data_IF_852438585893
#
_entry.id   IF_852438585893
#
_cell.length_a   1.000
_cell.length_b   1.000
_cell.length_c   1.000
_cell.angle_alpha   90.00
_cell.angle_beta   90.00
_cell.angle_gamma   90.00
#
_symmetry.space_group_name_H-M   'P 1'
#
loop_
_entity.id
_entity.type
_entity.pdbx_description
1 polymer ?
#
# COMPACT_ATOMS: atom_id res chain seq x y z
N UNK A 1 28.20 -35.69 60.37
CA UNK A 1 26.88 -36.61 60.20
C UNK A 1 26.68 -35.10 59.47
N UNK A 2 26.88 -34.44 57.92
CA UNK A 2 26.24 -35.16 56.79
C UNK A 2 25.44 -33.89 56.01
N UNK A 3 25.92 -33.28 55.42
CA UNK A 3 25.28 -32.16 54.87
C UNK A 3 24.49 -32.89 53.72
N UNK A 4 23.23 -32.66 53.36
CA UNK A 4 22.52 -32.88 51.91
C UNK A 4 21.75 -31.77 51.38
N UNK A 5 22.33 -31.09 50.46
CA UNK A 5 21.13 -30.51 49.13
C UNK A 5 21.12 -31.88 48.52
N UNK A 6 20.05 -31.63 47.90
CA UNK A 6 19.27 -30.98 46.82
C UNK A 6 18.05 -30.42 45.92
N UNK A 7 17.86 -30.45 44.86
CA UNK A 7 17.72 -29.20 44.09
C UNK A 7 16.34 -28.91 43.05
N UNK A 8 16.12 -27.83 42.38
CA UNK A 8 15.12 -27.72 41.85
C UNK A 8 14.41 -26.54 42.14
N UNK A 9 14.44 -25.18 41.48
CA UNK A 9 13.04 -24.51 40.87
C UNK A 9 14.00 -23.82 39.76
N UNK A 10 13.61 -23.73 38.48
CA UNK A 10 14.70 -23.22 37.28
C UNK A 10 13.98 -21.86 36.93
N UNK A 11 14.82 -21.47 37.05
CA UNK A 11 14.47 -19.73 36.47
C UNK A 11 14.21 -19.64 35.14
N UNK A 12 13.00 -19.87 34.75
CA UNK A 12 12.62 -19.56 33.08
C UNK A 12 12.30 -18.20 32.75
N UNK A 13 14.24 -17.95 32.39
CA UNK A 13 14.50 -16.52 31.72
C UNK A 13 13.30 -16.71 30.44
N UNK A 14 12.36 -15.63 30.27
CA UNK A 14 11.54 -15.34 29.03
C UNK A 14 12.35 -14.42 28.13
N UNK A 15 13.36 -14.87 27.50
CA UNK A 15 13.95 -13.97 25.90
C UNK A 15 12.23 -13.79 25.57
N UNK A 16 11.97 -12.33 25.69
CA UNK A 16 10.89 -11.59 24.63
C UNK A 16 12.02 -11.42 23.82
N UNK A 17 12.11 -12.35 22.45
CA UNK A 17 12.85 -11.76 21.54
C UNK A 17 12.01 -10.25 20.97
N UNK A 18 12.31 -9.18 20.97
CA UNK A 18 11.73 -7.98 20.19
C UNK A 18 12.08 -8.29 18.71
N UNK A 19 10.57 -8.88 18.40
CA UNK A 19 10.36 -8.82 16.78
C UNK A 19 10.63 -7.54 16.45
N UNK A 20 11.42 -6.66 16.32
CA UNK A 20 10.89 -5.45 15.59
C UNK A 20 10.51 -5.30 14.59
N UNK A 21 9.49 -4.73 14.77
CA UNK A 21 8.17 -4.75 13.49
C UNK A 21 9.20 -3.93 12.30
N UNK A 22 9.79 -5.08 11.45
CA UNK A 22 10.62 -3.60 10.35
C UNK A 22 9.51 -3.37 9.71
N UNK A 23 9.66 -1.56 9.74
CA UNK A 23 8.05 -0.98 8.72
C UNK A 23 8.55 -0.98 7.96
N UNK A 24 7.24 -1.78 7.32
CA UNK A 24 6.91 -2.48 6.00
C UNK A 24 7.29 -1.80 5.01
N UNK A 25 8.45 -1.40 3.86
CA UNK A 25 8.89 -0.92 3.11
C UNK A 25 8.44 -1.86 1.93
N UNK A 26 7.88 -1.65 0.80
CA UNK A 26 7.16 -2.28 -0.52
C UNK A 26 8.46 -2.67 -1.15
N UNK A 27 9.27 -3.76 -1.12
CA UNK A 27 9.61 -4.66 -2.61
C UNK A 27 9.25 -4.11 -3.37
N UNK A 28 10.04 -3.77 -4.25
CA UNK A 28 9.91 -3.59 -6.13
C UNK A 28 10.99 -4.10 -6.47
N UNK A 29 10.69 -4.50 -8.12
CA UNK A 29 11.56 -5.00 -9.06
C UNK A 29 11.31 -3.76 -10.16
N UNK A 30 12.71 -3.22 -10.37
CA UNK A 30 12.30 -2.43 -11.86
C UNK A 30 14.18 -2.93 -12.35
N UNK A 31 14.07 -1.76 -13.73
CA UNK A 31 15.13 -2.13 -14.73
C UNK A 31 15.57 -0.82 -14.54
N UNK A 32 17.08 -0.65 -14.14
CA UNK A 32 17.93 0.54 -14.92
C UNK A 32 18.54 0.23 -16.38
N UNK A 33 18.24 1.17 -17.13
CA UNK A 33 19.08 1.43 -18.51
C UNK A 33 20.02 2.30 -18.06
N UNK A 34 21.22 1.93 -18.44
CA UNK A 34 22.52 2.93 -18.13
C UNK A 34 22.60 3.93 -19.65
N UNK A 35 23.03 4.93 -19.47
CA UNK A 35 23.17 6.08 -20.59
C UNK A 35 24.88 5.97 -20.79
N UNK A 36 25.35 5.47 -22.38
CA UNK A 36 27.02 6.31 -22.06
C UNK A 36 26.92 7.59 -22.10
N UNK A 37 25.99 8.45 -21.93
CA UNK A 37 26.13 9.68 -22.19
C UNK A 37 27.13 10.39 -21.09
N UNK A 38 28.04 11.43 -20.90
CA UNK A 38 29.18 11.65 -20.11
C UNK A 38 28.54 12.87 -18.91
N UNK A 39 27.42 12.94 -19.32
CA UNK A 39 26.29 14.08 -18.08
C UNK A 39 25.35 13.04 -17.63
N UNK A 40 25.17 11.64 -17.70
CA UNK A 40 24.45 11.23 -16.84
C UNK A 40 24.63 10.96 -15.46
N UNK A 41 23.59 11.01 -14.94
CA UNK A 41 23.51 10.91 -13.23
C UNK A 41 23.49 9.67 -13.20
N UNK A 42 24.49 9.58 -12.08
CA UNK A 42 24.83 8.51 -11.45
C UNK A 42 23.32 7.67 -10.96
N UNK A 43 22.70 6.71 -11.18
CA UNK A 43 21.55 5.67 -11.13
C UNK A 43 21.84 5.52 -9.48
N UNK A 44 20.88 5.97 -8.90
CA UNK A 44 20.37 5.39 -7.15
C UNK A 44 19.96 4.08 -6.82
N UNK A 45 20.86 3.36 -6.21
CA UNK A 45 19.69 1.95 -5.70
C UNK A 45 19.19 2.51 -4.09
N UNK A 46 18.04 2.07 -4.04
CA UNK A 46 17.13 2.01 -3.27
C UNK A 46 17.20 0.94 -2.45
N UNK A 47 17.69 0.92 -0.91
CA UNK A 47 18.04 -0.29 0.19
C UNK A 47 17.03 0.15 1.16
N UNK A 48 17.18 -1.48 2.10
CA UNK A 48 16.64 -0.69 3.46
C UNK A 48 17.30 -2.16 4.40
N UNK A 49 17.28 -1.83 5.54
CA UNK A 49 18.14 -2.60 6.55
C UNK A 49 17.42 -3.67 6.63
N UNK A 50 18.46 -4.47 6.99
CA UNK A 50 18.32 -6.26 7.04
C UNK A 50 17.50 -6.72 5.87
N UNK A 51 17.43 -6.08 4.66
CA UNK A 51 16.89 -6.63 3.39
C UNK A 51 17.70 -6.85 2.41
N UNK A 52 17.77 -7.46 1.75
CA UNK A 52 18.57 -8.14 0.46
C UNK A 52 18.24 -7.47 -1.23
N UNK A 53 19.17 -6.59 -1.39
CA UNK A 53 18.91 -5.94 -2.77
C UNK A 53 19.83 -6.54 -3.33
N UNK A 54 19.42 -7.03 -4.97
CA UNK A 54 19.90 -7.75 -5.85
C UNK A 54 20.13 -7.39 -7.01
N UNK A 55 21.41 -6.80 -7.59
CA UNK A 55 21.86 -6.21 -8.87
C UNK A 55 21.93 -7.44 -9.66
N UNK A 56 20.88 -7.67 -10.78
CA UNK A 56 20.99 -8.65 -11.69
C UNK A 56 21.74 -7.60 -13.25
N UNK A 57 22.62 -8.55 -13.64
CA UNK A 57 23.51 -8.14 -15.11
C UNK A 57 23.44 -9.23 -16.56
N UNK A 58 23.73 -8.44 -17.55
CA UNK A 58 23.58 -9.36 -18.62
C UNK A 58 24.81 -10.24 -18.18
N UNK A 59 25.96 -9.75 -18.05
CA UNK A 59 27.13 -10.30 -17.92
C UNK A 59 27.75 -10.57 -16.73
N UNK A 60 28.71 -11.29 -16.33
CA UNK A 60 29.10 -11.57 -14.55
C UNK A 60 29.84 -10.33 -14.20
N UNK A 61 30.09 -10.52 -12.77
CA UNK A 61 30.21 -9.19 -12.81
C UNK A 61 31.89 -10.05 -12.37
N UNK A 62 33.20 -8.86 -12.29
CA UNK A 62 34.11 -9.16 -11.50
C UNK A 62 34.12 -8.89 -10.01
N UNK A 63 34.25 -9.85 -9.12
CA UNK A 63 34.20 -9.76 -7.70
C UNK A 63 35.47 -8.81 -7.20
N UNK A 64 36.79 -8.91 -7.33
CA UNK A 64 38.05 -8.45 -6.95
C UNK A 64 38.04 -6.87 -7.24
N UNK A 65 37.45 -6.15 -7.94
CA UNK A 65 36.95 -5.45 -8.69
C UNK A 65 35.51 -4.31 -8.74
N UNK A 66 35.17 -5.21 -7.59
CA UNK A 66 33.69 -4.72 -7.62
C UNK A 66 33.68 -4.19 -6.16
N UNK A 67 33.34 -3.04 -5.57
CA UNK A 67 33.59 -2.48 -4.53
C UNK A 67 32.66 -1.51 -4.19
N UNK A 68 32.22 -1.22 -2.39
CA UNK A 68 31.76 -0.12 -2.50
C UNK A 68 32.54 1.10 -1.13
N UNK A 69 32.43 2.04 -1.51
CA UNK A 69 33.28 2.92 -0.80
C UNK A 69 32.43 3.59 1.12
N UNK A 70 33.37 3.27 1.95
CA UNK A 70 32.61 3.93 3.12
C UNK A 70 31.18 3.37 3.63
N UNK A 71 31.39 1.78 3.41
CA UNK A 71 30.70 0.38 3.99
C UNK A 71 30.66 0.06 5.08
N UNK A 72 31.96 0.30 5.56
CA UNK A 72 32.44 -0.55 6.86
C UNK A 72 31.28 -0.34 7.60
N UNK A 73 30.87 -1.35 8.63
CA UNK A 73 29.99 -1.34 9.90
C UNK A 73 28.32 -0.58 9.33
N UNK A 74 28.38 0.18 8.26
CA UNK A 74 26.79 -0.02 7.62
C UNK A 74 26.07 -1.17 6.85
N UNK A 75 27.00 -1.78 6.56
CA UNK A 75 26.66 -2.99 4.96
C UNK A 75 26.92 -4.48 5.57
N UNK A 76 26.32 -5.73 5.12
CA UNK A 76 27.52 -6.53 4.54
C UNK A 76 28.66 -6.39 3.91
N UNK A 77 29.78 -7.56 3.84
CA UNK A 77 30.56 -7.03 2.29
C UNK A 77 29.54 -7.71 1.25
N UNK A 78 30.11 -6.41 0.52
CA UNK A 78 29.33 -6.24 -0.94
C UNK A 78 30.05 -7.92 -1.65
N UNK A 79 29.04 -8.87 -1.84
CA UNK A 79 29.36 -9.85 -2.68
C UNK A 79 28.61 -9.60 -4.31
N UNK A 80 29.65 -10.46 -5.00
CA UNK A 80 29.59 -10.41 -6.60
C UNK A 80 29.92 -12.13 -7.02
N UNK A 81 28.66 -12.44 -7.45
CA UNK A 81 28.07 -13.93 -7.35
C UNK A 81 28.04 -14.30 -8.87
N UNK A 82 28.87 -14.56 -10.02
CA UNK A 82 28.09 -14.74 -11.10
C UNK A 82 27.76 -13.62 -11.86
N UNK A 83 26.91 -13.08 -12.60
CA UNK A 83 26.07 -12.07 -12.98
C UNK A 83 24.82 -11.63 -11.93
N UNK A 84 25.60 -11.33 -10.66
CA UNK A 84 24.83 -11.14 -9.47
C UNK A 84 25.81 -9.77 -8.34
N UNK A 85 25.09 -9.00 -8.22
CA UNK A 85 25.83 -8.47 -7.58
C UNK A 85 24.74 -7.97 -5.96
N UNK A 86 25.07 -8.35 -4.40
CA UNK A 86 24.26 -8.39 -3.32
C UNK A 86 24.71 -7.19 -2.62
N UNK A 87 24.08 -6.57 -2.28
CA UNK A 87 23.76 -5.48 -0.89
C UNK A 87 22.65 -5.37 0.03
N UNK A 88 23.40 -5.42 1.32
CA UNK A 88 22.96 -5.72 2.51
C UNK A 88 23.31 -4.58 3.53
N UNK A 89 22.24 -3.69 3.69
CA UNK A 89 22.53 -2.44 5.20
C UNK A 89 22.24 -3.51 6.26
N UNK A 90 23.22 -3.28 7.23
CA UNK A 90 23.17 -4.04 8.79
C UNK A 90 21.38 -3.35 8.95
N UNK A 91 21.56 -2.23 8.91
CA UNK A 91 20.25 -1.35 9.56
C UNK A 91 19.82 -0.31 8.93
N UNK A 92 18.61 0.26 8.97
CA UNK A 92 18.63 1.22 7.78
C UNK A 92 19.27 2.48 7.94
N UNK A 93 19.40 2.94 6.69
CA UNK A 93 20.28 4.27 5.86
C UNK A 93 18.77 5.48 6.18
N UNK A 94 19.52 6.86 6.42
CA UNK A 94 18.66 7.71 5.91
C UNK A 94 18.93 8.34 4.71
N UNK A 95 17.90 8.77 4.41
CA UNK A 95 17.61 8.88 2.44
C UNK A 95 18.82 10.14 2.53
N UNK A 96 19.61 10.95 3.35
CA UNK A 96 20.72 12.39 3.14
C UNK A 96 22.33 10.93 2.96
N UNK A 97 22.14 10.11 3.48
CA UNK A 97 23.13 8.88 3.28
C UNK A 97 23.06 8.01 1.66
N UNK A 98 24.61 8.41 1.15
CA UNK A 98 24.48 7.82 0.11
C UNK A 98 26.08 7.08 -0.07
N UNK A 99 26.22 6.16 -0.42
CA UNK A 99 27.13 5.08 -0.55
C UNK A 99 27.56 5.04 -2.23
N UNK A 100 28.77 5.31 -2.53
CA UNK A 100 29.12 4.71 -4.12
C UNK A 100 29.36 3.35 -3.85
N UNK A 101 28.74 2.88 -5.21
CA UNK A 101 28.96 1.43 -5.20
C UNK A 101 29.52 1.15 -6.71
N UNK A 102 30.73 1.09 -6.81
CA UNK A 102 31.22 0.46 -8.41
C UNK A 102 30.77 -0.84 -8.65
N UNK A 103 30.38 -1.09 -9.53
CA UNK A 103 30.65 -2.78 -10.10
C UNK A 103 30.78 -2.62 -11.61
N UNK A 104 32.46 -3.50 -11.25
CA UNK A 104 32.75 -4.17 -12.26
C UNK A 104 32.35 -4.87 -13.17
N UNK A 105 32.19 -5.02 -13.97
CA UNK A 105 31.83 -6.10 -14.95
C UNK A 105 33.15 -7.11 -15.75
N UNK A 106 32.79 -8.57 -15.92
CA UNK A 106 33.98 -9.49 -16.35
C UNK A 106 34.68 -8.69 -17.99
N UNK A 107 34.05 -7.95 -18.57
CA UNK A 107 34.41 -6.88 -20.10
C UNK A 107 35.17 -6.10 -19.51
N UNK A 108 35.57 -5.98 -17.97
CA UNK A 108 36.34 -4.06 -17.37
C UNK A 108 35.56 -3.04 -17.25
N UNK A 109 34.14 -2.98 -18.17
CA UNK A 109 33.02 -1.93 -18.20
C UNK A 109 32.80 -1.91 -16.26
N UNK A 110 33.02 -0.37 -15.75
CA UNK A 110 32.85 -0.44 -14.65
C UNK A 110 31.35 0.78 -14.57
N UNK A 111 30.93 0.67 -13.54
CA UNK A 111 29.30 1.27 -13.57
C UNK A 111 29.12 1.93 -12.30
N UNK A 112 29.29 2.78 -11.91
CA UNK A 112 29.12 3.82 -10.47
C UNK A 112 27.11 3.77 -10.39
N UNK A 113 26.87 3.82 -9.34
CA UNK A 113 26.19 3.66 -8.52
C UNK A 113 25.93 4.38 -7.57
N UNK A 114 25.03 4.58 -6.52
CA UNK A 114 24.47 5.49 -5.29
C UNK A 114 23.59 4.78 -4.84
N UNK A 115 23.94 4.18 -3.57
CA UNK A 115 23.46 3.20 -2.59
C UNK A 115 22.72 3.96 -1.76
N UNK A 116 21.50 4.30 -1.07
CA UNK A 116 20.90 5.24 -0.56
C UNK A 116 19.25 4.54 -0.16
N UNK A 117 18.96 4.78 1.15
CA UNK A 117 17.55 4.96 1.39
C UNK A 117 16.11 5.58 1.11
N UNK A 118 15.12 4.88 0.42
CA UNK A 118 13.79 5.56 0.23
C UNK A 118 13.09 5.41 1.43
N UNK A 119 11.69 6.42 1.91
CA UNK A 119 10.56 6.14 2.68
C UNK A 119 10.09 4.88 2.83
N UNK A 120 8.99 4.13 1.32
CA UNK A 120 8.37 4.21 1.62
C UNK A 120 8.61 2.74 0.85
N UNK A 121 9.48 2.84 0.23
CA UNK A 121 9.60 1.39 -0.94
C UNK A 121 10.87 0.88 -1.31
N UNK A 122 11.51 -0.24 -1.45
CA UNK A 122 12.80 -0.11 -1.57
C UNK A 122 13.35 -1.46 -2.78
N UNK A 123 14.40 -1.63 -3.29
CA UNK A 123 14.56 -2.05 -4.75
C UNK A 123 15.20 -3.95 -3.93
N UNK A 124 14.05 -4.95 -4.41
CA UNK A 124 14.28 -6.18 -3.92
C UNK A 124 15.50 -6.72 -4.86
N UNK A 125 14.96 -6.31 -6.07
CA UNK A 125 16.02 -6.36 -7.72
C UNK A 125 16.12 -5.40 -8.21
N UNK A 126 16.97 -5.29 -9.16
CA UNK A 126 17.59 -4.36 -9.77
C UNK A 126 17.89 -5.05 -11.17
N UNK A 127 17.11 -4.89 -12.41
CA UNK A 127 17.82 -5.36 -13.60
C UNK A 127 18.64 -4.54 -14.72
N UNK A 128 19.92 -4.36 -14.47
CA UNK A 128 20.64 -3.29 -14.98
C UNK A 128 21.37 -3.66 -16.40
N UNK A 129 21.13 -2.97 -17.69
CA UNK A 129 21.14 -3.06 -18.76
C UNK A 129 22.41 -1.64 -19.00
N UNK A 130 23.60 -1.71 -19.11
CA UNK A 130 24.27 -0.92 -19.46
C UNK A 130 24.62 -0.60 -21.36
N UNK A 131 23.72 -1.61 -21.49
CA UNK A 131 23.42 -0.83 -23.47
C UNK A 131 22.29 -1.11 -23.69
N UNK A 132 21.28 -0.03 -24.00
CA UNK A 132 19.85 0.02 -24.22
C UNK A 132 19.34 -0.64 -25.16
N UNK A 133 20.32 -0.99 -25.95
CA UNK A 133 19.72 -1.32 -27.43
C UNK A 133 19.80 -3.02 -27.62
N UNK A 134 20.40 -3.78 -26.50
CA UNK A 134 20.48 -5.36 -26.36
C UNK A 134 19.06 -5.57 -26.28
N UNK A 135 19.00 -7.09 -26.89
CA UNK A 135 17.82 -7.52 -26.81
C UNK A 135 16.92 -8.11 -25.52
N UNK A 136 17.70 -7.98 -24.74
CA UNK A 136 17.43 -8.18 -23.15
C UNK A 136 16.87 -6.86 -22.69
N UNK A 137 17.45 -5.30 -22.71
CA UNK A 137 17.19 -4.30 -22.44
C UNK A 137 15.98 -4.29 -23.42
N UNK A 138 15.16 -4.31 -24.57
CA UNK A 138 14.38 -3.86 -25.69
C UNK A 138 13.18 -5.22 -24.98
N UNK A 139 13.64 -6.41 -24.73
CA UNK A 139 12.41 -7.30 -24.11
C UNK A 139 12.12 -6.77 -22.63
N UNK A 140 12.78 -6.48 -22.02
CA UNK A 140 12.58 -6.11 -20.62
C UNK A 140 12.01 -4.59 -20.69
N UNK A 141 11.66 -3.42 -21.76
CA UNK A 141 11.18 -2.69 -22.14
C UNK A 141 9.89 -2.73 -21.87
N UNK A 142 9.62 -3.06 -23.48
CA UNK A 142 8.63 -4.06 -23.85
C UNK A 142 7.36 -4.51 -22.99
N UNK A 143 8.27 -5.50 -22.36
CA UNK A 143 7.25 -6.04 -21.39
C UNK A 143 7.00 -5.04 -20.34
N UNK A 144 7.54 -4.16 -20.25
CA UNK A 144 7.06 -3.14 -18.80
C UNK A 144 5.85 -2.42 -19.48
N UNK A 145 6.13 -1.68 -20.81
CA UNK A 145 5.47 -1.15 -21.64
C UNK A 145 3.95 -2.10 -21.66
N UNK A 146 3.72 -3.14 -22.14
CA UNK A 146 3.01 -3.70 -22.21
C UNK A 146 2.03 -3.93 -20.99
N UNK A 147 2.44 -4.18 -19.81
CA UNK A 147 2.35 -4.18 -18.50
C UNK A 147 1.47 -2.78 -18.03
N UNK A 148 2.39 -2.17 -18.28
CA UNK A 148 1.73 -0.45 -18.18
C UNK A 148 0.60 -0.06 -18.84
N UNK A 149 0.59 -0.48 -19.94
CA UNK A 149 -0.41 -0.23 -20.97
C UNK A 149 -2.01 -0.93 -20.62
N UNK A 150 -1.90 -2.03 -20.13
CA UNK A 150 -2.97 -2.95 -19.40
C UNK A 150 -3.55 -2.35 -18.41
N UNK A 151 -2.88 -2.17 -17.63
CA UNK A 151 -2.99 -1.49 -16.20
C UNK A 151 -3.65 -0.20 -16.54
N UNK A 152 -2.92 0.72 -17.07
CA UNK A 152 -3.73 1.65 -17.21
C UNK A 152 -5.17 2.17 -18.48
N UNK A 153 -5.06 1.01 -19.39
CA UNK A 153 -6.56 0.51 -20.29
C UNK A 153 -7.62 -0.30 -19.12
N UNK A 154 -7.07 -1.04 -18.02
CA UNK A 154 -8.11 -1.24 -16.91
C UNK A 154 -8.60 -0.35 -16.49
N UNK A 155 -7.79 0.68 -15.86
CA UNK A 155 -7.90 1.89 -15.24
C UNK A 155 -9.28 2.71 -15.83
N UNK A 156 -8.57 2.96 -17.05
CA UNK A 156 -9.48 4.13 -17.82
C UNK A 156 -10.80 3.61 -18.38
N UNK A 157 -11.00 2.04 -18.61
CA UNK A 157 -12.16 1.74 -18.66
C UNK A 157 -12.66 1.90 -17.29
N UNK A 158 -12.49 1.12 -15.92
CA UNK A 158 -13.14 1.67 -14.69
C UNK A 158 -13.54 3.34 -15.06
N UNK A 159 -12.63 4.41 -15.18
CA UNK A 159 -13.09 5.70 -14.98
C UNK A 159 -13.93 6.10 -15.70
N UNK A 160 -13.89 5.43 -16.95
CA UNK A 160 -15.51 5.68 -17.96
C UNK A 160 -16.34 4.67 -17.32
N UNK A 161 -16.45 3.38 -17.16
CA UNK A 161 -17.83 3.22 -16.50
C UNK A 161 -18.11 4.34 -15.27
N UNK A 162 -17.09 4.61 -14.47
CA UNK A 162 -17.67 5.24 -13.18
C UNK A 162 -17.73 6.64 -13.37
N UNK A 163 -17.48 7.21 -14.60
CA UNK A 163 -18.03 8.62 -15.07
C UNK A 163 -19.46 8.69 -15.83
N UNK A 164 -19.76 7.88 -16.00
CA UNK A 164 -21.03 7.64 -16.84
C UNK A 164 -22.39 7.03 -15.80
N UNK A 165 -22.01 6.66 -14.58
CA UNK A 165 -22.65 5.80 -13.77
C UNK A 165 -23.06 7.31 -12.99
N UNK A 166 -24.71 7.02 -12.44
CA UNK A 166 -25.68 8.18 -11.99
C UNK A 166 -25.22 7.89 -10.54
N UNK A 167 -24.65 6.65 -10.14
CA UNK A 167 -24.49 6.72 -9.02
C UNK A 167 -22.78 6.99 -7.92
N UNK A 168 -22.11 7.32 -9.01
CA UNK A 168 -20.56 7.67 -8.81
C UNK A 168 -20.56 9.16 -8.94
N UNK A 169 -22.17 9.87 -9.83
CA UNK A 169 -22.11 11.30 -9.77
C UNK A 169 -22.80 11.27 -8.34
N UNK A 170 -23.76 10.73 -8.20
CA UNK A 170 -24.09 11.15 -6.88
C UNK A 170 -23.65 11.23 -5.62
N UNK A 171 -22.35 9.76 -5.58
CA UNK A 171 -21.51 9.70 -4.82
C UNK A 171 -20.42 10.84 -4.95
N UNK A 172 -19.90 11.62 -5.78
CA UNK A 172 -19.27 12.72 -6.12
C UNK A 172 -19.89 13.98 -5.37
N UNK A 173 -21.29 14.19 -5.25
CA UNK A 173 -21.93 15.08 -4.87
C UNK A 173 -21.85 14.85 -3.50
N UNK A 174 -22.39 13.66 -3.20
CA UNK A 174 -22.10 13.62 -1.52
C UNK A 174 -20.56 13.78 -0.72
N UNK A 175 -19.72 13.46 -1.29
CA UNK A 175 -18.57 13.60 -1.23
C UNK A 175 -17.88 15.14 -1.16
N UNK A 176 -18.50 16.19 -1.60
CA UNK A 176 -18.02 17.14 -1.65
C UNK A 176 -19.16 18.21 -0.82
N UNK A 177 -19.94 17.48 0.02
CA UNK A 177 -21.00 18.41 0.76
C UNK A 177 -22.38 19.23 -0.13
N UNK A 178 -22.82 18.65 -1.36
CA UNK A 178 -23.80 18.83 -2.29
C UNK A 178 -24.70 18.05 -1.94
N UNK A 179 -25.24 18.02 -0.82
CA UNK A 179 -26.44 17.42 -0.33
C UNK A 179 -27.60 17.33 -1.03
N UNK A 180 -27.54 18.88 -0.64
CA UNK A 180 -28.86 19.93 -1.57
C UNK A 180 -29.16 19.31 -3.46
N UNK A 181 -27.97 19.57 -3.73
CA UNK A 181 -28.17 18.91 -5.26
C UNK A 181 -28.22 17.64 -5.50
N UNK A 182 -28.31 16.75 -4.51
CA UNK A 182 -29.21 15.40 -4.40
C UNK A 182 -30.53 14.82 -4.07
N UNK A 183 -31.00 14.05 -4.61
CA UNK A 183 -32.73 13.67 -4.51
C UNK A 183 -32.52 12.54 -3.09
N UNK A 184 -31.31 12.87 -1.78
CA UNK A 184 -31.37 12.59 -1.19
C UNK A 184 -31.91 13.06 0.47
N UNK A 185 -32.24 12.46 1.25
CA UNK A 185 -32.81 12.28 2.61
C UNK A 185 -32.64 12.02 3.59
N UNK A 186 -32.02 12.73 4.62
CA UNK A 186 -31.30 12.61 6.10
C UNK A 186 -32.11 11.30 6.89
N UNK A 187 -32.20 9.87 7.01
CA UNK A 187 -32.70 9.06 7.33
C UNK A 187 -32.28 8.80 8.99
N UNK A 188 -30.94 9.18 9.51
CA UNK A 188 -30.33 8.45 10.58
C UNK A 188 -28.88 9.01 10.44
N UNK A 189 -28.13 9.27 11.78
CA UNK A 189 -26.98 9.96 11.82
C UNK A 189 -26.54 8.92 13.30
N UNK A 190 -25.52 8.25 13.34
CA UNK A 190 -24.74 7.64 14.12
C UNK A 190 -23.37 7.35 14.29
N UNK A 191 -22.60 7.80 15.33
CA UNK A 191 -21.22 8.44 15.97
C UNK A 191 -20.64 6.86 16.05
N UNK A 192 -19.57 6.35 15.41
CA UNK A 192 -18.86 5.21 15.90
C UNK A 192 -17.12 5.77 16.12
N UNK A 193 -17.00 4.97 17.42
CA UNK A 193 -15.44 5.69 17.69
C UNK A 193 -14.84 4.25 17.67
N UNK A 194 -13.78 3.98 16.87
CA UNK A 194 -12.69 2.72 16.84
C UNK A 194 -11.85 2.96 18.06
N UNK A 195 -11.45 2.17 18.76
CA UNK A 195 -10.36 1.96 19.69
C UNK A 195 -9.25 2.48 19.07
N UNK A 196 -8.31 2.29 17.83
CA UNK A 196 -7.36 3.04 17.61
C UNK A 196 -7.32 4.70 16.82
N UNK A 197 -8.62 4.99 17.25
CA UNK A 197 -8.34 6.89 17.40
C UNK A 197 -9.28 6.85 15.95
N UNK A 198 -9.32 6.18 15.19
CA UNK A 198 -10.55 7.26 13.99
C UNK A 198 -12.01 7.08 14.88
N UNK A 199 -12.11 8.37 14.69
CA UNK A 199 -13.62 8.79 14.97
C UNK A 199 -14.51 9.07 13.46
N UNK A 200 -15.77 8.05 13.33
CA UNK A 200 -16.51 8.05 12.04
C UNK A 200 -17.78 8.68 12.55
N UNK A 201 -18.34 9.86 11.88
CA UNK A 201 -19.46 10.08 12.02
C UNK A 201 -20.26 9.24 10.88
N UNK A 202 -21.05 8.29 10.71
CA UNK A 202 -21.94 8.42 9.77
C UNK A 202 -23.43 8.97 9.66
N UNK A 203 -23.82 9.06 8.10
CA UNK A 203 -24.83 9.70 7.76
C UNK A 203 -25.51 8.99 6.51
N UNK A 204 -26.50 8.13 7.05
CA UNK A 204 -27.37 7.35 5.76
C UNK A 204 -28.61 8.02 5.29
N UNK A 205 -28.42 8.19 4.12
CA UNK A 205 -29.37 8.87 3.30
C UNK A 205 -30.51 7.97 2.70
N UNK A 206 -31.67 8.56 1.90
CA UNK A 206 -32.05 7.43 1.08
C UNK A 206 -32.86 8.47 0.11
N UNK A 207 -33.23 8.07 -0.76
CA UNK A 207 -33.84 8.76 -2.34
C UNK A 207 -35.10 7.87 -2.41
N UNK A 208 -36.46 8.30 -2.53
CA UNK A 208 -37.53 7.75 -3.05
C UNK A 208 -37.36 7.53 -4.82
N UNK A 209 -36.85 9.21 -5.38
CA UNK A 209 -36.87 8.64 -6.76
C UNK A 209 -35.36 9.11 -6.99
N UNK A 210 -34.52 9.01 -7.80
CA UNK A 210 -34.45 7.08 -7.85
C UNK A 210 -34.40 6.78 -6.49
N UNK A 211 -34.91 5.47 -6.68
CA UNK A 211 -34.84 4.18 -5.58
C UNK A 211 -33.29 4.24 -4.77
N UNK A 212 -33.07 4.88 -3.89
CA UNK A 212 -31.20 4.88 -3.89
C UNK A 212 -30.91 5.18 -2.42
N UNK A 213 -30.02 4.30 -1.88
CA UNK A 213 -29.12 4.46 -0.45
C UNK A 213 -27.97 4.89 -0.89
N UNK A 214 -27.91 6.09 0.07
CA UNK A 214 -26.59 6.50 0.28
C UNK A 214 -26.21 6.53 2.05
N UNK A 215 -24.81 6.84 2.05
CA UNK A 215 -23.82 7.11 3.48
C UNK A 215 -23.06 7.99 3.07
N UNK A 216 -22.86 8.60 3.89
CA UNK A 216 -21.49 9.66 3.97
C UNK A 216 -21.38 8.88 5.35
N UNK A 217 -19.48 8.95 5.18
CA UNK A 217 -18.83 8.24 6.44
C UNK A 217 -17.62 10.08 6.48
N UNK A 218 -18.18 10.95 7.12
CA UNK A 218 -17.35 11.84 8.17
C UNK A 218 -15.82 10.89 8.75
N UNK A 219 -14.86 10.94 8.37
CA UNK A 219 -13.42 10.45 9.22
C UNK A 219 -12.68 11.62 9.45
N UNK A 220 -12.28 11.24 10.67
CA UNK A 220 -11.52 12.46 11.42
C UNK A 220 -10.27 10.83 12.03
N UNK A 221 -8.80 11.52 11.24
CA UNK A 221 -7.60 10.12 11.92
C UNK A 221 -6.81 11.16 12.75
N UNK A 222 -7.39 10.59 14.15
CA UNK A 222 -6.55 11.29 15.29
C UNK A 222 -5.52 10.53 15.94
N UNK A 223 -4.79 9.50 14.64
CA UNK A 223 -3.50 8.98 14.78
C UNK A 223 -2.54 9.87 15.38
N UNK A 224 -1.63 9.80 16.23
CA UNK A 224 -0.50 10.91 16.15
C UNK A 224 0.63 10.71 15.41
N UNK A 225 0.76 9.88 14.27
CA UNK A 225 1.90 9.41 13.91
C UNK A 225 1.51 8.34 12.05
N UNK A 226 0.12 7.88 12.36
CA UNK A 226 0.24 6.96 11.22
C UNK A 226 -1.06 7.60 10.25
N UNK A 227 -0.55 7.25 8.94
CA UNK A 227 -1.54 8.09 7.99
C UNK A 227 -2.76 7.03 7.91
N UNK A 228 -4.14 7.41 7.90
CA UNK A 228 -5.05 6.51 7.36
C UNK A 228 -5.35 6.36 5.80
N UNK A 229 -5.59 5.23 5.18
CA UNK A 229 -5.94 4.90 3.48
C UNK A 229 -6.96 3.86 3.72
N UNK A 230 -8.06 4.20 2.72
CA UNK A 230 -8.99 3.17 2.38
C UNK A 230 -7.83 2.30 1.56
N UNK A 231 -8.09 0.99 2.05
CA UNK A 231 -7.69 -0.09 1.23
C UNK A 231 -8.84 -0.82 0.29
N UNK A 232 -9.80 -0.93 1.00
CA UNK A 232 -11.23 -1.52 0.32
C UNK A 232 -12.11 -0.80 1.28
N UNK A 233 -13.94 -0.86 0.30
CA UNK A 233 -14.63 -0.88 0.80
C UNK A 233 -15.65 -2.30 0.75
N UNK A 234 -16.59 -2.87 1.27
CA UNK A 234 -17.51 -3.92 0.92
C UNK A 234 -19.13 -3.71 1.49
N UNK A 235 -19.34 -3.69 0.99
CA UNK A 235 -21.15 -3.78 0.79
C UNK A 235 -21.76 -5.34 0.92
N UNK A 236 -21.72 -5.95 2.07
CA UNK A 236 -22.87 -7.46 2.33
C UNK A 236 -23.77 -7.44 2.49
N UNK A 237 -24.46 -8.53 2.71
CA UNK A 237 -25.92 -9.21 3.34
C UNK A 237 -25.25 -9.77 4.25
N UNK A 238 -25.51 -8.90 5.24
CA UNK A 238 -25.33 -9.67 6.76
C UNK A 238 -25.58 -10.93 7.01
N UNK A 239 -26.92 -11.98 6.21
CA UNK A 239 -26.95 -12.63 6.30
C UNK A 239 -26.03 -13.96 5.57
N UNK A 240 -25.99 -13.57 4.38
CA UNK A 240 -25.16 -14.36 3.44
C UNK A 240 -23.54 -14.27 2.92
N UNK A 241 -23.70 -12.86 3.76
CA UNK A 241 -21.64 -12.65 3.47
C UNK A 241 -21.86 -12.10 1.53
N UNK A 242 -23.18 -12.01 1.16
CA UNK A 242 -23.14 -11.94 -0.47
C UNK A 242 -22.57 -10.47 -1.24
N UNK A 243 -21.66 -9.87 -1.76
CA UNK A 243 -21.09 -8.72 -2.36
C UNK A 243 -22.21 -8.25 -2.89
N UNK A 244 -22.97 -6.78 -2.68
CA UNK A 244 -23.94 -5.91 -2.85
C UNK A 244 -22.78 -4.97 -4.07
N UNK A 245 -23.48 -4.60 -5.52
CA UNK A 245 -22.75 -3.82 -6.38
C UNK A 245 -22.93 -2.49 -5.48
N UNK A 246 -21.85 -1.31 -5.38
CA UNK A 246 -21.97 0.12 -5.14
C UNK A 246 -21.06 1.01 -5.66
N UNK A 247 -21.19 2.26 -5.93
CA UNK A 247 -20.48 3.35 -5.89
C UNK A 247 -20.24 4.03 -4.97
N UNK A 248 -18.84 4.52 -5.17
CA UNK A 248 -18.09 4.73 -3.96
C UNK A 248 -17.51 5.91 -4.40
N UNK A 249 -16.88 7.51 -3.51
CA UNK A 249 -16.45 8.43 -3.76
C UNK A 249 -15.58 8.77 -2.22
N UNK A 250 -14.63 9.24 -2.20
CA UNK A 250 -13.72 9.68 -1.22
C UNK A 250 -13.19 11.58 -1.63
N UNK A 251 -13.12 12.16 -0.95
CA UNK A 251 -12.44 13.73 -0.77
C UNK A 251 -10.81 13.27 -1.17
N UNK A 252 -10.44 12.73 -0.55
CA UNK A 252 -8.63 12.35 -1.11
C UNK A 252 -8.55 10.49 -0.50
N UNK A 253 -7.60 10.16 -1.04
CA UNK A 253 -6.80 8.66 -0.95
C UNK A 253 -6.32 8.41 0.76
N UNK A 254 -6.09 9.44 1.01
CA UNK A 254 -5.26 9.12 2.57
C UNK A 254 -5.42 10.26 3.68
N UNK A 255 -5.61 10.14 4.69
CA UNK A 255 -5.44 11.11 5.84
C UNK A 255 -4.44 11.15 6.59
N UNK A 256 -3.84 12.17 6.55
CA UNK A 256 -2.56 12.25 7.46
C UNK A 256 -2.59 12.06 8.94
N UNK A 257 -1.64 11.81 9.92
CA UNK A 257 -1.42 11.59 11.45
C UNK A 257 -2.36 13.41 11.75
N UNK A 258 -2.33 13.67 13.18
CA UNK A 258 -2.83 14.76 13.75
C UNK A 258 -4.06 15.21 13.96
N UNK A 259 -5.27 14.79 13.39
CA UNK A 259 -6.77 15.01 12.92
C UNK A 259 -7.25 15.74 11.71
N UNK A 260 -6.42 15.24 10.98
CA UNK A 260 -7.06 15.17 9.49
C UNK A 260 -7.86 14.47 9.22
N UNK A 261 -9.09 15.54 8.33
CA UNK A 261 -10.59 15.15 8.49
C UNK A 261 -11.07 14.94 7.37
N UNK A 262 -11.68 14.22 6.47
CA UNK A 262 -12.81 13.91 5.42
C UNK A 262 -13.52 13.09 4.77
N UNK A 263 -14.11 12.78 3.96
CA UNK A 263 -16.01 11.82 3.60
C UNK A 263 -15.34 10.85 2.41
N UNK A 264 -15.90 9.82 2.86
CA UNK A 264 -16.12 8.99 1.95
C UNK A 264 -17.57 8.72 1.92
N UNK A 265 -18.38 8.50 0.62
CA UNK A 265 -19.54 8.41 -0.01
C UNK A 265 -19.51 7.43 -0.32
N UNK A 266 -20.94 6.40 -0.43
CA UNK A 266 -21.05 5.26 -0.61
C UNK A 266 -22.79 5.59 -1.52
N UNK A 267 -23.19 5.73 -2.46
CA UNK A 267 -24.28 5.48 -2.98
C UNK A 267 -24.39 3.73 -3.74
N UNK A 268 -25.76 3.11 -3.59
CA UNK A 268 -26.31 2.02 -3.84
C UNK A 268 -28.00 1.93 -4.45
N UNK A 269 -28.45 0.82 -5.05
CA UNK A 269 -30.08 0.89 -5.28
C UNK A 269 -30.27 0.17 -3.87
N UNK A 270 -31.76 0.65 -3.84
CA UNK A 270 -31.94 -0.11 -2.32
C UNK A 270 -32.77 -1.42 -2.78
N UNK A 271 -32.26 -1.98 -3.85
CA UNK A 271 -32.44 -3.35 -4.48
C UNK A 271 -31.39 -4.10 -3.90
N UNK A 272 -30.47 -3.42 -3.34
CA UNK A 272 -29.58 -4.09 -2.87
C UNK A 272 -29.91 -4.98 -1.73
N UNK A 273 -30.91 -4.31 -0.99
CA UNK A 273 -31.79 -5.18 -0.37
C UNK A 273 -32.56 -6.45 -0.52
N UNK A 274 -32.57 -7.77 0.17
CA UNK A 274 -33.23 -8.62 -0.13
C UNK A 274 -34.57 -8.87 0.26
N UNK A 275 -35.41 -8.90 -0.84
CA UNK A 275 -36.91 -8.34 -0.70
C UNK A 275 -37.27 -9.95 0.23
N UNK A 276 -36.81 -11.21 -0.27
CA UNK A 276 -36.85 -12.37 -0.07
C UNK A 276 -37.36 -12.74 1.14
N UNK A 277 -36.67 -13.40 2.28
CA UNK A 277 -36.31 -13.94 3.25
C UNK A 277 -35.63 -13.12 4.31
N UNK A 278 -36.39 -12.66 5.56
CA UNK A 278 -35.80 -12.31 7.06
C UNK A 278 -35.79 -11.04 7.06
N UNK A 279 -34.61 -10.73 8.68
CA UNK A 279 -33.97 -8.92 8.46
C UNK A 279 -33.14 -8.96 7.58
N UNK A 280 -33.32 -7.89 6.94
CA UNK A 280 -32.39 -7.56 5.55
C UNK A 280 -31.66 -6.28 5.67
N UNK A 281 -30.61 -6.64 6.19
CA UNK A 281 -29.28 -6.12 6.94
C UNK A 281 -28.22 -5.81 5.62
N UNK A 282 -27.34 -4.93 5.34
CA UNK A 282 -26.25 -4.79 5.03
C UNK A 282 -25.04 -3.83 5.93
N UNK A 283 -24.05 -4.75 5.92
CA UNK A 283 -22.60 -4.29 6.56
C UNK A 283 -22.18 -3.39 5.59
N UNK A 284 -21.83 -2.00 5.77
CA UNK A 284 -20.40 -1.47 4.74
C UNK A 284 -19.58 -1.81 5.86
N UNK A 285 -18.69 -2.42 4.90
CA UNK A 285 -17.18 -2.97 5.92
C UNK A 285 -16.40 -1.05 5.33
N UNK A 286 -15.40 -1.05 5.67
CA UNK A 286 -14.57 -0.53 5.47
C UNK A 286 -13.04 -1.13 6.32
N UNK A 287 -11.76 -0.95 5.27
CA UNK A 287 -10.42 -2.10 5.71
C UNK A 287 -9.38 -1.03 5.50
N UNK A 288 -8.39 -0.51 6.15
CA UNK A 288 -7.61 0.18 6.18
C UNK A 288 -6.09 -0.23 5.32
N UNK A 289 -5.67 0.30 4.63
CA UNK A 289 -4.54 0.23 3.91
C UNK A 289 -3.40 -0.12 4.99
N UNK A 290 -2.66 -1.04 4.30
CA UNK A 290 -1.17 -1.75 5.44
C UNK A 290 -1.58 -2.74 6.23
N UNK A 291 -2.55 -2.24 7.47
CA UNK A 291 -3.39 -3.64 8.58
C UNK A 291 -4.02 -4.65 7.94
N UNK A 292 -4.83 -4.05 6.99
CA UNK A 292 -5.89 -4.97 5.83
C UNK A 292 -6.98 -5.44 7.08
N UNK A 293 -6.83 -4.77 8.62
CA UNK A 293 -7.69 -4.94 9.39
C UNK A 293 -9.23 -4.43 8.70
N UNK A 294 -10.42 -4.40 9.37
CA UNK A 294 -11.72 -3.95 9.15
C UNK A 294 -11.99 -3.08 10.56
N UNK A 295 -11.91 -1.71 10.09
CA UNK A 295 -11.68 -0.57 11.18
C UNK A 295 -12.94 -0.01 10.94
N UNK A 296 -13.61 0.02 10.58
CA UNK A 296 -15.15 0.16 10.48
C UNK A 296 -16.34 -0.83 9.79
N UNK A 297 -17.24 -0.69 10.55
CA UNK A 297 -18.54 -1.19 9.95
C UNK A 297 -19.75 -0.63 10.02
N UNK A 298 -20.80 -0.42 9.30
CA UNK A 298 -21.90 0.53 9.29
C UNK A 298 -23.14 -0.94 8.85
N UNK A 299 -23.86 -0.80 10.31
CA UNK A 299 -25.69 -1.67 9.76
C UNK A 299 -26.24 -0.48 9.50
N UNK A 300 -26.77 -1.48 8.06
CA UNK A 300 -27.69 -0.52 7.62
C UNK A 300 -29.19 -1.13 7.47
N UNK A 301 -30.08 -1.42 8.25
CA UNK A 301 -31.76 -1.62 8.34
C UNK A 301 -31.86 -0.49 7.90
N UNK A 302 -33.12 -1.93 6.65
CA UNK A 302 -34.24 -1.00 5.85
C UNK A 302 -35.02 -0.30 6.40
N UNK A 303 -35.77 -0.81 7.66
CA UNK A 303 -36.45 -0.09 8.18
C UNK A 303 -36.33 0.93 9.11
N UNK A 304 -34.98 1.36 9.27
CA UNK A 304 -34.07 2.62 9.65
C UNK A 304 -34.12 3.72 9.00
N UNK A 305 -33.98 3.06 7.22
CA UNK A 305 -34.15 3.80 6.15
C UNK A 305 -35.47 4.19 5.41
N UNK A 306 -36.36 3.47 6.07
CA UNK A 306 -38.20 4.02 5.22
C UNK A 306 -37.97 3.47 4.39
N UNK A 307 -37.77 2.54 4.04
CA UNK A 307 -37.83 1.68 2.52
C UNK A 307 -38.30 0.18 3.11
#
# INVERSE_FOLDING_TARGET
>A
MRNFLPPWSALLVALIASVAVAKGREPVSRSLYLSDEPKAEVPSIYVAGEMVTVLRFEKPCDRERTKMLGWEGRFEPVECVGKKVLVEPLKDLKPEDGFLLVVTLSDGKELPFTVTARNEQFDHQVNVFPDNETKGALKSRLTYAESRERILEEENERFRKEASSIDHALAALLARDALKMTPFVKQYVSLAKNPRGAEILVTALTSKKPNKVAVIINLKNNSPSETWSLMEARLVAEASGEQRPFALRATQESWGPGGESGKIAVVFDASAFDLKDGPDRLVLELFRRGSGVREAWVFLDRHMLGL
#
